data_IF_108749824785
#
_entry.id   IF_108749824785
#
_cell.length_a   1.000
_cell.length_b   1.000
_cell.length_c   1.000
_cell.angle_alpha   90.00
_cell.angle_beta   90.00
_cell.angle_gamma   90.00
#
_symmetry.space_group_name_H-M   'P 1'
#
loop_
_entity.id
_entity.type
_entity.pdbx_description
1 polymer ?
#
# COMPACT_ATOMS: atom_id res chain seq x y z
N UNK A 1 35.43 -47.61 12.77
CA UNK A 1 33.86 -46.86 12.30
C UNK A 1 33.40 -46.08 11.39
N UNK A 2 34.21 -46.09 10.24
CA UNK A 2 33.51 -44.84 9.25
C UNK A 2 32.45 -44.02 9.51
N UNK A 3 31.68 -43.42 10.59
CA UNK A 3 30.36 -43.21 9.78
C UNK A 3 30.55 -41.95 8.72
N UNK A 4 29.47 -42.72 8.07
CA UNK A 4 29.30 -42.60 6.27
C UNK A 4 28.23 -41.27 6.14
N UNK A 5 28.44 -40.03 7.03
CA UNK A 5 27.31 -39.10 6.67
C UNK A 5 28.06 -38.42 5.52
N UNK A 6 26.38 -38.67 4.44
CA UNK A 6 27.11 -38.19 2.96
C UNK A 6 26.35 -36.50 3.53
N UNK A 7 26.49 -35.75 3.31
CA UNK A 7 25.37 -34.25 3.77
C UNK A 7 25.16 -34.03 2.48
N UNK A 8 25.87 -34.72 1.53
CA UNK A 8 25.50 -34.28 -0.18
C UNK A 8 24.78 -35.20 -1.09
N UNK A 9 23.99 -34.36 -1.46
CA UNK A 9 22.64 -35.19 -1.94
C UNK A 9 22.93 -35.12 -3.14
N UNK A 10 23.47 -34.18 -4.22
CA UNK A 10 23.20 -34.05 -5.46
C UNK A 10 24.91 -33.93 -5.82
N UNK A 11 25.56 -33.81 -6.68
CA UNK A 11 27.16 -33.14 -7.14
C UNK A 11 27.34 -33.48 -8.83
N UNK A 12 26.59 -32.28 -9.21
CA UNK A 12 26.74 -32.34 -10.37
C UNK A 12 27.56 -30.88 -10.93
N UNK A 13 28.67 -31.58 -11.88
CA UNK A 13 30.17 -30.64 -12.39
C UNK A 13 30.58 -29.54 -11.54
N UNK A 14 29.73 -28.38 -10.75
CA UNK A 14 30.77 -27.65 -10.21
C UNK A 14 29.19 -27.16 -8.60
N UNK A 15 27.98 -27.73 -8.73
CA UNK A 15 27.04 -27.22 -8.11
C UNK A 15 26.93 -28.77 -6.77
N UNK A 16 27.17 -28.63 -5.42
CA UNK A 16 26.89 -29.75 -4.27
C UNK A 16 25.50 -28.89 -3.70
N UNK A 17 24.33 -30.03 -3.83
CA UNK A 17 23.04 -29.46 -3.28
C UNK A 17 23.77 -30.66 -1.97
N UNK A 18 23.86 -29.68 -1.12
CA UNK A 18 23.42 -30.17 0.45
C UNK A 18 22.15 -30.26 0.81
N UNK A 19 21.69 -31.13 2.19
CA UNK A 19 20.70 -31.21 3.12
C UNK A 19 20.52 -29.86 3.67
N UNK A 20 22.01 -29.25 4.35
CA UNK A 20 21.35 -27.72 4.54
C UNK A 20 21.32 -26.54 3.70
N UNK A 21 21.74 -27.42 2.80
CA UNK A 21 20.88 -25.86 0.97
C UNK A 21 19.68 -26.05 0.97
N UNK A 22 18.95 -27.49 1.14
CA UNK A 22 18.01 -27.69 0.48
C UNK A 22 16.73 -27.32 2.30
N UNK A 23 17.44 -27.09 3.41
CA UNK A 23 16.37 -26.85 4.27
C UNK A 23 16.60 -25.52 4.65
N UNK A 24 17.72 -24.54 4.26
CA UNK A 24 17.31 -23.01 4.12
C UNK A 24 17.00 -23.40 2.79
N UNK A 25 17.15 -23.82 1.94
CA UNK A 25 16.39 -22.72 0.42
C UNK A 25 14.91 -23.35 0.96
N UNK A 26 14.18 -24.48 1.63
CA UNK A 26 12.91 -24.39 2.04
C UNK A 26 12.25 -23.45 3.03
N UNK A 27 13.32 -22.87 3.87
CA UNK A 27 13.12 -22.08 4.94
C UNK A 27 13.01 -20.52 4.19
N UNK A 28 13.84 -20.20 3.63
CA UNK A 28 13.71 -18.73 3.02
C UNK A 28 12.32 -19.12 2.10
N UNK A 29 12.35 -20.08 0.97
CA UNK A 29 10.80 -20.45 0.16
C UNK A 29 9.94 -19.87 0.81
N UNK A 30 8.86 -20.92 1.66
CA UNK A 30 8.25 -20.59 2.73
C UNK A 30 8.12 -19.39 3.05
N UNK A 31 9.49 -18.68 3.80
CA UNK A 31 8.62 -17.45 4.25
C UNK A 31 8.79 -16.60 3.06
N UNK A 32 9.72 -16.21 2.39
CA UNK A 32 8.94 -15.43 0.74
C UNK A 32 7.37 -15.75 0.68
N UNK A 33 7.34 -17.01 0.35
CA UNK A 33 5.46 -17.35 0.21
C UNK A 33 5.01 -16.44 1.30
N UNK A 34 5.31 -16.50 2.33
CA UNK A 34 4.06 -15.86 3.50
C UNK A 34 4.14 -14.76 3.45
N UNK A 35 5.59 -13.89 3.26
CA UNK A 35 5.06 -12.61 3.27
C UNK A 35 4.70 -12.02 1.75
N UNK A 36 5.03 -12.58 0.92
CA UNK A 36 4.12 -11.99 -0.18
C UNK A 36 2.98 -12.46 -0.56
N UNK A 37 2.04 -13.05 0.02
CA UNK A 37 0.78 -13.51 0.25
C UNK A 37 0.12 -12.94 1.41
N UNK A 38 0.97 -13.05 2.08
CA UNK A 38 0.08 -11.95 3.46
C UNK A 38 -0.33 -10.40 3.51
N UNK A 39 0.53 -9.80 2.51
CA UNK A 39 0.54 -8.56 1.89
C UNK A 39 -0.50 -8.17 0.87
N UNK A 40 -0.62 -9.25 0.15
CA UNK A 40 -1.38 -9.62 -0.68
C UNK A 40 -2.91 -9.69 -0.50
N UNK A 41 -2.96 -10.48 0.50
CA UNK A 41 -4.61 -10.67 1.37
C UNK A 41 -5.02 -9.66 1.83
N UNK A 42 -4.26 -8.71 2.45
CA UNK A 42 -3.91 -7.75 4.05
C UNK A 42 -4.45 -6.25 2.58
N UNK A 43 -4.03 -6.24 1.15
CA UNK A 43 -4.15 -5.40 -0.04
C UNK A 43 -6.24 -5.54 -0.21
N UNK A 44 -6.18 -6.46 -0.47
CA UNK A 44 -7.18 -7.38 -0.79
C UNK A 44 -8.70 -7.42 -0.62
N UNK A 45 -8.21 -7.22 1.21
CA UNK A 45 -9.42 -7.87 2.28
C UNK A 45 -9.68 -5.76 2.53
N UNK A 46 -8.90 -5.21 2.98
CA UNK A 46 -8.59 -3.97 3.69
C UNK A 46 -9.11 -2.79 2.10
N UNK A 47 -9.96 -1.83 2.56
CA UNK A 47 -10.21 -0.98 1.78
C UNK A 47 -8.96 0.06 2.11
N UNK A 48 -8.20 1.34 1.11
CA UNK A 48 -7.84 2.05 1.35
C UNK A 48 -7.68 3.03 2.18
N UNK A 49 -9.35 3.55 2.68
CA UNK A 49 -9.77 4.51 3.33
C UNK A 49 -9.77 3.91 5.12
N UNK A 50 -9.81 2.72 5.04
CA UNK A 50 -9.89 2.17 6.47
C UNK A 50 -8.03 1.81 6.43
N UNK A 51 -7.33 1.56 5.84
CA UNK A 51 -5.88 1.46 6.33
C UNK A 51 -5.70 3.11 6.90
N UNK A 52 -6.30 4.10 5.90
CA UNK A 52 -6.37 5.91 6.81
C UNK A 52 -6.43 5.34 8.20
N UNK A 53 -7.49 5.39 8.40
CA UNK A 53 -8.31 5.27 9.58
C UNK A 53 -7.24 4.85 10.56
N UNK A 54 -7.05 3.21 10.36
CA UNK A 54 -6.08 2.68 11.21
C UNK A 54 -4.57 3.74 11.68
N UNK A 55 -3.98 3.92 10.04
CA UNK A 55 -2.84 4.90 10.42
C UNK A 55 -2.96 5.74 11.51
N UNK A 56 -4.07 6.96 11.25
CA UNK A 56 -4.76 7.66 12.19
C UNK A 56 -4.38 7.47 13.86
N UNK A 57 -5.21 6.00 13.50
CA UNK A 57 -4.99 5.86 15.14
C UNK A 57 -3.82 5.50 15.79
N UNK A 58 -2.86 4.71 14.84
CA UNK A 58 -1.61 4.29 15.22
C UNK A 58 -0.61 5.56 15.61
N UNK A 59 -0.99 6.58 14.50
CA UNK A 59 -0.50 8.22 14.78
C UNK A 59 -0.80 8.88 15.72
N UNK A 60 -2.06 8.73 16.81
CA UNK A 60 -2.55 9.34 17.90
C UNK A 60 -1.56 9.72 19.32
N UNK A 61 -0.75 8.69 19.53
CA UNK A 61 0.26 8.46 20.82
C UNK A 61 1.41 9.36 20.46
N UNK A 62 1.45 9.79 18.57
CA UNK A 62 2.78 11.00 17.90
C UNK A 62 1.89 12.29 18.87
N UNK A 63 0.87 12.44 18.87
CA UNK A 63 0.09 13.78 19.30
C UNK A 63 0.65 14.21 20.65
N UNK A 64 1.04 13.64 21.40
CA UNK A 64 2.17 13.64 22.50
C UNK A 64 3.55 14.95 22.44
N UNK A 65 4.07 14.69 20.83
CA UNK A 65 5.26 15.08 20.68
C UNK A 65 4.82 16.57 19.88
N UNK A 66 3.32 17.02 19.77
CA UNK A 66 2.93 18.09 19.05
C UNK A 66 3.07 18.06 17.67
N UNK A 67 3.54 16.76 17.03
CA UNK A 67 2.90 16.08 15.65
C UNK A 67 1.27 16.92 15.19
N UNK A 68 0.90 17.46 14.14
CA UNK A 68 -0.42 17.73 13.64
C UNK A 68 -0.89 15.95 12.81
N UNK A 69 -1.35 15.18 13.76
CA UNK A 69 -1.74 13.89 13.31
C UNK A 69 -3.18 14.05 12.81
N UNK A 70 -3.81 14.69 12.96
CA UNK A 70 -5.38 15.00 12.38
C UNK A 70 -5.26 15.41 10.78
N UNK A 71 -4.11 16.58 11.01
CA UNK A 71 -3.96 17.05 9.44
C UNK A 71 -3.40 16.28 8.17
N UNK A 72 -2.46 15.57 8.63
CA UNK A 72 -1.62 14.52 8.23
C UNK A 72 -3.02 13.35 7.63
N UNK A 73 -3.52 12.66 8.81
CA UNK A 73 -4.98 11.76 8.38
C UNK A 73 -5.70 12.50 7.47
N UNK A 74 -6.52 13.56 7.56
CA UNK A 74 -7.42 14.59 6.31
C UNK A 74 -6.31 14.52 4.76
N UNK A 75 -5.29 14.86 5.00
CA UNK A 75 -4.81 15.13 4.16
C UNK A 75 -4.76 13.54 2.96
N UNK A 76 -4.26 12.76 3.84
CA UNK A 76 -4.26 11.35 3.35
C UNK A 76 -5.39 11.23 2.93
N UNK A 77 -6.44 11.01 3.85
CA UNK A 77 -7.93 10.67 3.16
C UNK A 77 -8.25 11.32 1.92
N UNK A 78 -8.15 12.47 1.97
CA UNK A 78 -8.52 13.11 0.52
C UNK A 78 -7.55 12.64 -0.05
N UNK A 79 -6.15 12.48 0.22
CA UNK A 79 -5.43 11.82 -1.50
C UNK A 79 -6.20 10.81 -1.73
N UNK A 80 -6.18 9.73 -1.04
CA UNK A 80 -6.95 8.26 -1.12
C UNK A 80 -8.26 8.67 -2.17
N UNK A 81 -9.10 9.53 -1.44
CA UNK A 81 -10.50 10.26 -2.42
C UNK A 81 -10.06 10.19 -3.69
N UNK A 82 -8.86 11.14 -3.86
CA UNK A 82 -8.69 12.14 -5.19
C UNK A 82 -7.87 10.90 -6.08
N UNK A 83 -7.69 10.03 -5.92
CA UNK A 83 -6.10 8.76 -6.40
C UNK A 83 -7.73 8.18 -7.74
N UNK A 84 -8.63 7.60 -7.12
CA UNK A 84 -9.59 7.22 -8.03
C UNK A 84 -10.49 8.68 -8.97
N UNK A 85 -10.11 9.63 -8.58
CA UNK A 85 -10.51 10.57 -9.77
C UNK A 85 -9.39 11.19 -10.74
N UNK A 86 -8.71 11.42 -10.17
CA UNK A 86 -6.92 11.13 -11.30
C UNK A 86 -7.14 10.28 -12.35
N UNK A 87 -7.14 9.22 -11.50
CA UNK A 87 -7.45 8.01 -12.38
C UNK A 87 -8.45 8.00 -13.81
N UNK A 88 -9.63 8.29 -13.18
CA UNK A 88 -10.62 8.88 -13.89
C UNK A 88 -10.71 10.04 -15.15
N UNK A 89 -9.81 10.94 -14.56
CA UNK A 89 -9.39 12.12 -15.46
C UNK A 89 -8.10 11.64 -16.80
N UNK A 90 -7.55 11.02 -16.47
CA UNK A 90 -6.28 10.32 -16.84
C UNK A 90 -7.13 9.61 -18.33
N UNK A 91 -7.87 8.54 -17.72
CA UNK A 91 -7.97 7.77 -18.77
C UNK A 91 -8.92 8.74 -19.78
N UNK A 92 -9.91 9.41 -19.38
CA UNK A 92 -10.18 10.22 -20.38
C UNK A 92 -9.81 11.54 -21.37
N UNK A 93 -8.65 11.65 -20.47
CA UNK A 93 -7.58 12.58 -21.45
C UNK A 93 -7.03 11.74 -22.74
N UNK A 94 -6.62 10.35 -22.14
CA UNK A 94 -6.37 9.15 -22.67
C UNK A 94 -7.06 9.15 -24.16
N UNK A 95 -8.36 8.86 -23.94
CA UNK A 95 -9.08 8.56 -24.80
C UNK A 95 -9.97 9.86 -25.93
N UNK A 96 -9.85 10.80 -25.22
CA UNK A 96 -9.60 12.32 -26.10
C UNK A 96 -8.28 12.47 -27.14
N UNK A 97 -7.19 12.20 -26.37
CA UNK A 97 -5.75 12.34 -27.47
C UNK A 97 -6.35 10.94 -28.37
N UNK A 98 -6.97 10.14 -28.17
CA UNK A 98 -6.79 8.64 -29.16
C UNK A 98 -7.73 9.06 -30.81
N UNK A 99 -8.51 10.30 -30.01
CA UNK A 99 -9.70 10.55 -30.88
C UNK A 99 -9.30 12.02 -32.01
N UNK A 100 -8.26 12.51 -31.02
CA UNK A 100 -7.64 13.13 -32.34
C UNK A 100 -7.04 12.33 -32.87
N UNK A 101 -6.90 12.52 -33.93
CA UNK A 101 -5.93 11.90 -34.93
C UNK A 101 -4.57 12.39 -35.35
N UNK A 102 -3.40 11.52 -34.14
CA UNK A 102 -2.51 12.34 -33.88
C UNK A 102 -1.58 11.18 -34.99
N UNK A 103 -0.99 11.61 -35.86
CA UNK A 103 0.21 10.74 -36.53
C UNK A 103 1.40 10.60 -35.67
N UNK A 104 0.98 9.48 -34.94
CA UNK A 104 2.32 9.08 -34.03
C UNK A 104 3.45 8.54 -34.66
N UNK A 105 3.11 7.85 -36.10
CA UNK A 105 4.41 7.79 -37.17
C UNK A 105 5.12 8.53 -37.35
N UNK A 106 4.71 9.95 -38.04
CA UNK A 106 5.64 11.09 -37.96
C UNK A 106 5.95 11.87 -36.71
N UNK A 107 5.56 11.86 -35.59
CA UNK A 107 5.76 12.45 -34.35
C UNK A 107 7.01 11.61 -33.96
N UNK A 108 8.40 12.05 -33.98
CA UNK A 108 9.83 11.63 -33.23
C UNK A 108 9.50 11.85 -32.20
N UNK A 109 10.81 11.44 -31.37
CA UNK A 109 10.71 11.72 -29.73
C UNK A 109 10.36 13.40 -29.49
N UNK A 110 10.62 14.04 -30.09
CA UNK A 110 10.24 15.10 -29.39
C UNK A 110 8.94 15.70 -30.03
N UNK A 111 8.33 15.21 -30.82
CA UNK A 111 6.88 15.40 -30.71
C UNK A 111 5.99 14.96 -29.45
N UNK A 112 6.22 13.42 -29.75
CA UNK A 112 5.84 12.83 -28.70
C UNK A 112 5.85 13.63 -27.50
N UNK A 113 6.88 14.30 -27.16
CA UNK A 113 6.99 14.60 -25.33
C UNK A 113 6.68 16.02 -25.14
N UNK A 114 6.19 16.67 -26.86
CA UNK A 114 4.95 18.25 -26.66
C UNK A 114 3.84 17.86 -26.36
N UNK A 115 3.12 16.53 -27.23
CA UNK A 115 1.95 15.77 -26.75
C UNK A 115 1.84 15.75 -25.43
N UNK A 116 2.66 15.24 -24.70
CA UNK A 116 2.59 14.72 -23.60
C UNK A 116 2.65 16.23 -22.71
N UNK A 117 3.71 16.72 -22.59
CA UNK A 117 3.19 18.20 -21.84
C UNK A 117 2.27 19.02 -22.15
N UNK A 118 1.47 18.79 -23.25
CA UNK A 118 0.12 19.41 -23.38
C UNK A 118 -0.81 18.42 -22.65
N UNK A 119 -0.93 17.25 -22.84
CA UNK A 119 -1.87 16.44 -21.86
C UNK A 119 -1.73 16.56 -20.64
N UNK A 120 -0.56 16.98 -19.92
CA UNK A 120 -0.12 17.51 -18.42
C UNK A 120 -0.59 18.49 -17.75
N UNK A 121 -0.53 19.62 -18.69
CA UNK A 121 -0.94 20.64 -18.46
C UNK A 121 -2.47 20.89 -18.01
N UNK A 122 -3.37 20.36 -19.41
CA UNK A 122 -4.62 19.83 -19.14
C UNK A 122 -5.02 18.98 -18.10
N UNK A 123 -4.45 18.34 -17.70
CA UNK A 123 -4.80 17.58 -16.32
C UNK A 123 -4.24 18.35 -15.28
N UNK A 124 -3.29 19.02 -15.27
CA UNK A 124 -2.96 19.50 -14.00
C UNK A 124 -4.07 21.12 -13.30
N UNK A 125 -4.43 21.90 -14.67
CA UNK A 125 -5.67 22.96 -15.03
C UNK A 125 -7.04 21.99 -14.10
N UNK A 126 -7.27 20.77 -14.86
CA UNK A 126 -8.45 20.02 -14.53
C UNK A 126 -8.25 19.76 -12.93
N UNK A 127 -7.28 19.33 -12.20
CA UNK A 127 -7.25 18.33 -10.88
C UNK A 127 -6.78 19.97 -10.06
N UNK A 128 -6.66 21.08 -10.18
CA UNK A 128 -6.31 21.81 -9.58
C UNK A 128 -8.15 22.50 -9.65
N UNK A 129 -8.53 22.79 -10.50
CA UNK A 129 -10.10 22.92 -10.41
C UNK A 129 -10.60 21.99 -9.95
N UNK A 130 -10.71 20.81 -9.80
CA UNK A 130 -11.50 19.99 -8.55
C UNK A 130 -11.00 20.19 -7.46
N UNK A 131 -9.90 20.63 -6.63
CA UNK A 131 -8.90 20.51 -5.62
C UNK A 131 -10.30 21.92 -5.17
N UNK A 132 -9.61 23.06 -5.84
CA UNK A 132 -10.69 24.34 -5.68
C UNK A 132 -12.05 24.16 -5.23
N UNK A 133 -13.12 23.41 -6.26
CA UNK A 133 -14.57 23.26 -5.63
C UNK A 133 -14.61 22.22 -4.41
N UNK A 134 -13.18 21.43 -4.27
CA UNK A 134 -13.28 20.41 -3.17
C UNK A 134 -13.64 21.32 -1.73
N UNK A 135 -12.37 22.32 -1.55
CA UNK A 135 -12.00 22.94 -1.04
C UNK A 135 -13.14 23.83 -0.75
N UNK A 136 -13.63 24.61 -1.54
CA UNK A 136 -15.22 25.49 -1.75
C UNK A 136 -16.62 24.47 -1.14
N UNK A 137 -16.50 23.99 -1.33
CA UNK A 137 -17.47 22.73 -0.81
C UNK A 137 -17.31 22.40 0.88
N UNK A 138 -16.24 22.07 1.23
CA UNK A 138 -15.74 21.72 2.58
C UNK A 138 -16.04 23.07 3.68
N UNK A 139 -15.78 24.60 2.95
CA UNK A 139 -15.81 25.62 3.68
C UNK A 139 -17.03 26.03 4.05
N UNK A 140 -18.17 25.78 2.64
CA UNK A 140 -19.46 25.95 2.93
C UNK A 140 -20.38 24.51 3.92
N UNK A 141 -19.65 23.57 3.65
CA UNK A 141 -20.27 22.58 4.90
C UNK A 141 -19.74 23.20 6.04
N UNK A 142 -19.27 23.99 6.13
CA UNK A 142 -18.50 24.40 7.36
C UNK A 142 -17.55 23.86 8.62
N UNK A 143 -16.25 23.52 7.58
CA UNK A 143 -15.19 22.80 7.91
C UNK A 143 -14.22 24.24 8.18
N UNK A 144 -14.00 24.71 9.49
CA UNK A 144 -13.28 26.03 9.60
C UNK A 144 -11.58 25.72 10.12
N UNK A 145 -11.76 24.28 10.82
CA UNK A 145 -10.01 23.86 11.62
C UNK A 145 -10.47 22.20 11.81
N UNK A 146 -9.17 21.75 10.98
CA UNK A 146 -9.05 20.51 11.76
C UNK A 146 -9.06 20.14 13.27
N UNK A 147 -8.95 20.62 13.79
CA UNK A 147 -8.33 20.21 15.20
C UNK A 147 -9.86 20.78 16.31
N UNK A 148 -10.77 21.25 15.69
CA UNK A 148 -12.30 21.79 16.34
C UNK A 148 -13.61 21.17 15.51
N UNK A 149 -13.17 20.03 14.56
CA UNK A 149 -14.20 19.84 14.08
C UNK A 149 -13.70 18.29 13.53
N UNK A 150 -14.13 17.26 14.54
CA UNK A 150 -13.99 15.79 14.54
C UNK A 150 -14.89 15.12 14.06
N UNK A 151 -15.22 14.70 12.81
CA UNK A 151 -16.42 13.96 12.08
C UNK A 151 -15.64 12.64 11.80
N UNK A 152 -15.50 11.72 12.99
CA UNK A 152 -14.80 10.53 12.42
C UNK A 152 -15.61 9.34 12.00
N UNK A 153 -16.22 9.05 10.99
CA UNK A 153 -16.84 8.40 9.68
C UNK A 153 -16.55 7.04 10.22
N UNK A 154 -15.19 6.94 10.15
CA UNK A 154 -14.90 4.74 10.56
C UNK A 154 -14.58 5.54 12.14
N UNK A 155 -15.55 4.72 12.91
CA UNK A 155 -15.35 4.13 13.93
C UNK A 155 -14.67 2.82 14.36
N UNK A 156 -13.03 2.49 14.67
CA UNK A 156 -13.01 0.78 14.59
C UNK A 156 -13.51 0.49 16.12
N UNK A 157 -14.13 -0.08 15.83
CA UNK A 157 -15.05 -0.86 16.81
C UNK A 157 -14.27 -2.16 17.10
N UNK A 158 -13.83 -2.48 18.09
CA UNK A 158 -13.53 -3.95 18.44
C UNK A 158 -13.95 -4.54 18.26
N UNK A 159 -14.46 -5.78 17.33
CA UNK A 159 -15.32 -6.67 17.58
C UNK A 159 -15.37 -8.00 17.94
N UNK A 160 -15.76 -8.93 18.84
CA UNK A 160 -15.41 -10.34 19.28
C UNK A 160 -15.04 -11.18 18.28
N UNK A 161 -14.39 -10.89 16.99
CA UNK A 161 -14.24 -11.63 16.08
C UNK A 161 -12.48 -11.00 15.93
N UNK A 162 -12.50 -10.10 16.02
CA UNK A 162 -10.64 -9.25 16.64
C UNK A 162 -9.87 -9.46 17.65
N UNK A 163 -11.15 -9.70 18.28
CA UNK A 163 -10.78 -10.42 20.08
C UNK A 163 -10.17 -11.61 20.32
N UNK A 164 -10.78 -12.81 19.09
CA UNK A 164 -10.35 -14.15 18.96
C UNK A 164 -9.40 -13.98 17.92
N UNK A 165 -9.40 -13.38 16.52
CA UNK A 165 -8.20 -13.61 15.97
C UNK A 165 -6.49 -12.99 16.97
N UNK A 166 -6.41 -11.98 17.50
CA UNK A 166 -5.82 -10.81 18.23
C UNK A 166 -5.40 -12.08 19.70
N UNK A 167 -6.17 -13.29 20.13
CA UNK A 167 -5.93 -14.12 21.30
C UNK A 167 -5.38 -15.42 20.21
N UNK A 168 -6.02 -15.47 19.03
CA UNK A 168 -5.41 -16.77 18.57
C UNK A 168 -3.79 -16.19 17.80
N UNK A 169 -3.38 -14.81 17.66
CA UNK A 169 -2.44 -14.58 16.79
C UNK A 169 -1.01 -14.13 17.86
N UNK A 170 -1.70 -13.75 19.23
CA UNK A 170 -0.97 -13.81 20.46
C UNK A 170 -0.24 -15.69 20.71
N UNK A 171 -1.16 -16.54 20.94
CA UNK A 171 -0.85 -17.53 21.03
C UNK A 171 0.12 -18.17 20.38
N UNK A 172 -0.20 -17.98 18.68
CA UNK A 172 0.50 -18.34 17.66
C UNK A 172 2.51 -18.04 17.62
N UNK A 173 1.96 -16.28 18.33
CA UNK A 173 3.68 -16.07 18.28
C UNK A 173 3.91 -16.68 19.57
N UNK A 174 4.21 -16.78 20.66
CA UNK A 174 4.22 -17.64 21.78
C UNK A 174 4.86 -18.91 21.59
N UNK A 175 3.54 -19.51 20.81
CA UNK A 175 4.36 -21.09 20.51
C UNK A 175 5.54 -21.20 19.61
N UNK A 176 5.35 -20.21 18.64
CA UNK A 176 6.77 -19.60 17.44
C UNK A 176 8.03 -19.45 18.39
N UNK A 177 7.93 -18.78 19.37
CA UNK A 177 8.84 -18.03 20.12
C UNK A 177 9.66 -19.27 21.35
N UNK A 178 8.48 -20.07 21.33
CA UNK A 178 9.14 -21.37 22.37
C UNK A 178 9.76 -21.86 21.65
N UNK A 179 9.03 -22.59 20.45
CA UNK A 179 10.43 -23.58 19.69
C UNK A 179 11.13 -22.74 18.89
N UNK A 180 10.98 -21.56 18.64
CA UNK A 180 11.96 -21.03 17.72
C UNK A 180 13.65 -20.50 18.31
N UNK A 181 13.30 -20.94 19.91
CA UNK A 181 14.35 -20.54 20.59
C UNK A 181 15.43 -21.47 20.93
N UNK A 182 14.96 -23.17 20.50
CA UNK A 182 15.47 -24.35 20.87
C UNK A 182 16.19 -24.77 19.38
N UNK A 183 16.38 -23.81 18.61
CA UNK A 183 17.41 -24.36 17.15
C UNK A 183 17.92 -23.37 16.74
#
# INVERSE_FOLDING_TARGET
PTTNYQYVLFQYWIITVTRRSVELALRLSTSLFTLIYSTNLYLLTTAPEEITAGLESLMLPLRRFKLPVTEIALTLTLSLRFIPLVMEEVQNLIRSVRTRAINWKKLGIKGALRVWMVVAERLLENLLLRAEQMAKAMTVRGFTTPNTHRVQWHQLRFTTRDWIALVCLVAFWGIRLTWGNEV
#
